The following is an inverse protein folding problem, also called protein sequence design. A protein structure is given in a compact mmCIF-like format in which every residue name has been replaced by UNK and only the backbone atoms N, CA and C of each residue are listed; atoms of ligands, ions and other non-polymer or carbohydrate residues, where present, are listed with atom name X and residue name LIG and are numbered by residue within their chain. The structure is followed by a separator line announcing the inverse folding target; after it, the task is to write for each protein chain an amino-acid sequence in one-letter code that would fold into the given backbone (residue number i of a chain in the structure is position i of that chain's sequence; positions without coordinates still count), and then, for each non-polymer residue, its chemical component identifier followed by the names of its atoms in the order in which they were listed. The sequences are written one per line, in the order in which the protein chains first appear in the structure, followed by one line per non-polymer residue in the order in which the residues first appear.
data_IF_549888559214
#
_entry.id   IF_549888559214
#
_cell.length_a   1.000
_cell.length_b   1.000
_cell.length_c   1.000
_cell.angle_alpha   90.00
_cell.angle_beta   90.00
_cell.angle_gamma   90.00
#
_symmetry.space_group_name_H-M   'P 1'
#
loop_
_entity.id
_entity.type
_entity.pdbx_description
1 polymer ?
#
# COMPACT_ATOMS: atom_id res chain seq x y z
N UNK A 1 7.19 6.55 -19.96
CA UNK A 1 6.32 6.18 -19.17
C UNK A 1 6.35 5.91 -18.13
N UNK A 2 5.61 5.88 -16.84
CA UNK A 2 5.78 4.77 -15.79
C UNK A 2 5.19 3.85 -15.96
N UNK A 3 5.25 2.10 -16.13
CA UNK A 3 4.64 1.51 -17.10
C UNK A 3 4.63 0.24 -15.76
N UNK A 4 4.56 0.77 -14.52
CA UNK A 4 3.98 -0.19 -13.57
C UNK A 4 5.23 -0.73 -12.69
N UNK A 5 6.55 -0.16 -13.21
CA UNK A 5 7.85 -0.67 -12.27
C UNK A 5 7.72 0.38 -11.42
N UNK A 6 7.05 0.38 -10.27
CA UNK A 6 7.07 1.12 -8.81
C UNK A 6 7.78 0.00 -7.89
N UNK A 7 8.99 0.64 -7.35
CA UNK A 7 9.75 0.00 -6.03
C UNK A 7 8.97 0.57 -4.97
N UNK A 8 8.58 -0.33 -4.46
CA UNK A 8 8.07 -0.12 -3.19
C UNK A 8 9.08 -1.22 -2.02
N UNK A 9 9.89 0.09 -1.26
CA UNK A 9 10.55 -0.37 0.07
C UNK A 9 9.63 0.29 1.52
N UNK A 10 9.88 -0.82 2.20
CA UNK A 10 9.19 -0.74 3.36
C UNK A 10 10.10 -0.49 4.53
N UNK A 11 10.03 0.76 5.51
CA UNK A 11 10.67 0.89 6.70
C UNK A 11 10.84 0.11 7.51
N UNK A 12 11.26 -0.27 8.40
CA UNK A 12 11.10 -1.25 9.35
C UNK A 12 10.20 -1.17 10.35
N UNK A 13 9.59 -0.14 10.68
CA UNK A 13 8.26 0.30 11.24
C UNK A 13 7.17 -0.15 10.44
N UNK A 14 6.77 -0.40 8.88
CA UNK A 14 6.63 -0.63 7.87
C UNK A 14 6.10 -2.28 7.97
N UNK A 15 7.29 -2.74 7.51
CA UNK A 15 7.86 -4.49 7.99
C UNK A 15 7.10 -4.54 9.61
N UNK A 16 7.11 -4.33 10.01
CA UNK A 16 6.71 -4.89 11.83
C UNK A 16 5.22 -4.40 12.21
N UNK A 17 4.62 -3.11 11.12
CA UNK A 17 3.07 -3.12 11.27
C UNK A 17 2.41 -3.80 10.32
N UNK A 18 3.70 -4.78 8.89
CA UNK A 18 2.59 -5.47 8.78
C UNK A 18 2.80 -6.94 9.31
N UNK A 19 3.35 -7.12 10.15
CA UNK A 19 3.51 -8.34 10.77
C UNK A 19 2.18 -8.41 12.19
N UNK A 20 2.03 -7.01 12.39
CA UNK A 20 1.34 -7.46 13.52
C UNK A 20 -0.66 -7.37 13.44
N UNK A 21 -0.90 -7.08 12.03
CA UNK A 21 -2.02 -7.07 11.79
C UNK A 21 -2.41 -8.41 11.26
N UNK A 22 -4.21 -8.69 11.20
CA UNK A 22 -4.46 -10.28 10.85
C UNK A 22 -3.49 -10.34 9.16
N UNK A 23 -3.89 -11.90 9.32
CA UNK A 23 -2.59 -12.44 7.66
C UNK A 23 -3.60 -12.24 6.93
N UNK A 24 -4.89 -11.99 7.13
CA UNK A 24 -5.99 -11.18 5.56
C UNK A 24 -5.70 -10.03 5.18
N UNK A 25 -5.16 -9.68 6.18
CA UNK A 25 -5.36 -7.71 6.09
C UNK A 25 -3.61 -8.05 5.34
N UNK A 26 -2.64 -8.47 5.69
CA UNK A 26 -1.45 -8.25 4.84
C UNK A 26 -1.77 -9.24 3.68
N UNK A 27 -2.64 -10.07 3.18
CA UNK A 27 -3.02 -10.58 2.31
C UNK A 27 -3.13 -9.42 1.12
N UNK A 28 -4.49 -8.63 1.63
CA UNK A 28 -4.70 -8.27 0.80
C UNK A 28 -4.14 -6.56 0.85
N UNK A 29 -3.01 -6.42 1.59
CA UNK A 29 -1.71 -5.57 1.41
C UNK A 29 -0.84 -5.96 -0.16
N UNK A 30 -0.51 -7.05 0.12
CA UNK A 30 0.35 -7.52 -0.51
C UNK A 30 -0.25 -7.72 -2.43
N UNK A 31 -1.63 -8.45 -2.52
CA UNK A 31 -2.25 -8.24 -3.44
C UNK A 31 -2.54 -7.09 -4.03
N UNK A 32 -2.75 -5.75 -3.46
CA UNK A 32 -3.40 -4.01 -3.69
C UNK A 32 -1.90 -3.74 -4.00
N UNK A 33 -0.95 -4.25 -3.71
CA UNK A 33 0.16 -3.53 -3.91
C UNK A 33 0.79 -3.94 -4.93
N UNK A 34 0.58 -5.47 -4.94
CA UNK A 34 1.31 -6.04 -6.99
C UNK A 34 0.14 -5.56 -7.25
N UNK A 35 -1.17 -5.13 -7.44
CA UNK A 35 -1.91 -4.62 -8.72
C UNK A 35 -1.56 -2.93 -8.71
N UNK A 36 -0.47 -2.37 -8.24
CA UNK A 36 -0.13 -1.11 -8.57
C UNK A 36 0.56 -1.21 -9.13
N UNK A 37 2.17 -2.06 -8.31
CA UNK A 37 3.18 -2.58 -9.34
C UNK A 37 2.98 -2.91 -10.61
N UNK A 38 1.54 -3.59 -10.98
CA UNK A 38 1.33 -3.85 -12.23
C UNK A 38 0.77 -3.37 -12.87
N UNK A 39 0.69 -1.71 -12.68
CA UNK A 39 0.25 -0.42 -13.45
C UNK A 39 -1.15 0.03 -13.64
N UNK A 40 -1.89 -0.81 -12.05
CA UNK A 40 -3.17 0.12 -12.07
C UNK A 40 -3.03 0.55 -11.58
N UNK A 41 -3.90 1.66 -11.52
CA UNK A 41 -4.36 3.02 -11.41
C UNK A 41 -6.07 2.73 -10.39
N UNK A 42 -5.99 3.01 -8.74
CA UNK A 42 -6.82 2.91 -7.99
C UNK A 42 -6.98 4.05 -6.65
N UNK A 43 -7.74 4.78 -6.82
CA UNK A 43 -7.16 5.95 -5.96
C UNK A 43 -7.63 5.52 -4.47
N UNK A 44 -8.71 4.14 -4.51
CA UNK A 44 -8.68 3.74 -3.21
C UNK A 44 -7.92 3.06 -2.68
N UNK A 45 -7.23 2.30 -3.25
CA UNK A 45 -5.96 1.57 -2.95
C UNK A 45 -4.56 2.41 -2.78
N UNK A 46 -4.12 3.37 -3.58
CA UNK A 46 -3.28 3.76 -3.58
C UNK A 46 -3.18 5.07 -3.99
N UNK A 47 -3.04 6.21 -3.48
CA UNK A 47 -3.27 7.52 -3.82
C UNK A 47 -1.89 8.70 -2.98
N UNK A 48 -1.45 9.64 -3.91
CA UNK A 48 -0.42 10.61 -3.27
C UNK A 48 -1.03 11.68 -2.24
N UNK A 49 -0.53 11.98 -1.06
CA UNK A 49 -1.16 12.75 -0.01
C UNK A 49 -1.12 14.01 -1.00
N UNK A 50 -1.89 15.33 -0.55
CA UNK A 50 -1.96 16.26 -0.78
C UNK A 50 -0.48 16.80 -0.74
N UNK A 51 -0.07 17.84 -1.35
CA UNK A 51 1.80 18.61 -0.50
C UNK A 51 2.17 17.71 -0.23
N UNK A 52 2.34 16.69 -0.47
CA UNK A 52 3.79 15.57 -0.04
C UNK A 52 4.07 14.88 -1.28
N UNK A 53 5.43 14.39 -0.76
CA UNK A 53 5.62 12.98 -1.62
C UNK A 53 5.54 11.69 -0.77
N UNK A 54 4.45 11.85 -0.29
CA UNK A 54 4.06 10.48 0.27
C UNK A 54 3.21 10.03 -0.50
N UNK A 55 2.76 8.39 -0.63
CA UNK A 55 1.76 7.75 -1.29
C UNK A 55 1.30 6.76 -0.15
N UNK A 56 0.04 6.51 -0.30
CA UNK A 56 -0.37 5.86 0.49
C UNK A 56 -1.39 4.56 0.37
N UNK A 57 -0.52 3.34 0.95
CA UNK A 57 -1.27 2.09 0.36
C UNK A 57 -2.53 1.95 1.58
N UNK A 58 -3.83 1.49 0.69
CA UNK A 58 -4.67 1.16 1.70
C UNK A 58 -5.32 0.43 1.88
N UNK A 59 -5.77 -0.59 2.59
CA UNK A 59 -6.60 -1.61 2.69
C UNK A 59 -8.08 -1.88 3.69
N UNK A 60 -8.89 -2.07 2.99
CA UNK A 60 -10.33 -2.20 4.24
C UNK A 60 -10.28 -3.80 3.87
N UNK A 61 -10.19 -4.01 5.64
CA UNK A 61 -10.42 -5.55 6.08
C UNK A 61 -11.36 -5.86 7.15
N UNK A 62 -12.46 -6.34 7.65
CA UNK A 62 -13.16 -6.50 8.00
C UNK A 62 -13.82 -5.09 8.91
N UNK A 63 -13.82 -3.84 8.17
CA UNK A 63 -14.62 -2.93 8.57
C UNK A 63 -13.37 -1.61 9.17
N UNK A 64 -12.62 -2.23 9.27
CA UNK A 64 -10.80 -1.68 9.85
C UNK A 64 -9.87 -1.39 8.68
N UNK A 65 -9.61 -0.04 8.46
CA UNK A 65 -8.72 0.72 7.41
C UNK A 65 -7.35 0.80 7.54
N UNK A 66 -6.74 0.20 7.00
CA UNK A 66 -4.96 -0.15 6.92
C UNK A 66 -4.52 0.55 6.51
N UNK A 67 -3.66 1.39 6.74
CA UNK A 67 -3.07 2.35 5.52
C UNK A 67 -1.32 2.30 6.21
N UNK A 68 -1.03 2.12 4.80
CA UNK A 68 0.78 1.72 4.83
C UNK A 68 1.37 3.24 3.77
N UNK A 69 2.37 3.92 4.73
CA UNK A 69 2.73 5.16 3.58
C UNK A 69 3.90 4.91 2.70
N UNK A 70 4.17 5.08 2.02
CA UNK A 70 5.53 5.06 0.63
C UNK A 70 6.03 6.40 0.52
N UNK A 71 7.45 6.40 -0.09
CA UNK A 71 7.83 7.40 -0.72
C UNK A 71 8.83 7.37 -1.97
#
# INVERSE_FOLDING_TARGET
MINGNISVLFTDEAAEFLRTIPQQARDKFTYNIGRIKGGERNNEIFKKLENTEIWEFRTLYNKIAYRLFAF
#
